data_IF_849481563221
#
_entry.id   IF_849481563221
#
_cell.length_a   1.000
_cell.length_b   1.000
_cell.length_c   1.000
_cell.angle_alpha   90.00
_cell.angle_beta   90.00
_cell.angle_gamma   90.00
#
_symmetry.space_group_name_H-M   'P 1'
#
loop_
_entity.id
_entity.type
_entity.pdbx_description
1 polymer ?
#
# COMPACT_ATOMS: atom_id res chain seq x y z
N UNK A 1 -20.34 -8.67 -11.27
CA UNK A 1 -20.92 -7.77 -10.13
C UNK A 1 -20.67 -5.94 -10.94
N UNK A 2 -21.78 -4.91 -10.86
CA UNK A 2 -21.69 -3.89 -10.98
C UNK A 2 -20.69 -2.88 -10.54
N UNK A 3 -20.81 -1.64 -10.92
CA UNK A 3 -19.98 -0.68 -10.14
C UNK A 3 -20.43 -0.21 -8.60
N UNK A 4 -21.81 -0.02 -8.45
CA UNK A 4 -21.98 0.20 -7.62
C UNK A 4 -21.98 -0.76 -6.44
N UNK A 5 -22.03 -2.08 -6.84
CA UNK A 5 -21.83 -3.36 -5.51
C UNK A 5 -20.48 -3.02 -5.17
N UNK A 6 -19.84 -3.08 -6.29
CA UNK A 6 -18.15 -3.29 -6.34
C UNK A 6 -17.41 -1.86 -5.20
N UNK A 7 -18.09 -0.76 -5.60
CA UNK A 7 -17.87 0.51 -4.75
C UNK A 7 -18.57 -0.33 -2.93
N UNK A 8 -19.60 -0.38 -2.74
CA UNK A 8 -20.19 -0.83 -1.33
C UNK A 8 -19.09 -2.33 -0.85
N UNK A 9 -18.75 -3.16 -1.59
CA UNK A 9 -18.63 -4.21 -0.99
C UNK A 9 -16.89 -4.22 -0.77
N UNK A 10 -16.16 -3.23 -1.66
CA UNK A 10 -14.53 -3.21 -1.42
C UNK A 10 -14.13 -3.21 -0.07
N UNK A 11 -13.38 -3.93 0.98
CA UNK A 11 -12.93 -3.67 2.07
C UNK A 11 -11.56 -3.67 1.76
N UNK A 12 -10.70 -2.93 2.96
CA UNK A 12 -8.67 -2.75 3.31
C UNK A 12 -8.65 -4.38 3.76
N UNK A 13 -8.25 -5.05 2.74
CA UNK A 13 -7.70 -6.36 2.97
C UNK A 13 -6.30 -6.41 3.12
N UNK A 14 -5.93 -7.20 4.40
CA UNK A 14 -4.83 -6.72 4.81
C UNK A 14 -4.01 -8.63 5.60
N UNK A 15 -4.77 -9.53 4.40
CA UNK A 15 -4.25 -10.96 4.13
C UNK A 15 -4.44 -11.56 2.96
N UNK A 16 -3.27 -12.07 1.82
CA UNK A 16 -3.45 -12.07 0.58
C UNK A 16 -2.75 -13.50 0.45
N UNK A 17 -3.23 -14.30 -0.65
CA UNK A 17 -2.87 -15.25 -0.81
C UNK A 17 -0.98 -15.55 -1.52
N UNK A 18 -0.19 -16.49 -1.55
CA UNK A 18 0.68 -16.26 -2.61
C UNK A 18 0.56 -16.23 -4.08
N UNK A 19 -0.77 -16.42 -4.31
CA UNK A 19 -0.92 -16.41 -5.92
C UNK A 19 -1.00 -15.03 -6.40
N UNK A 20 0.28 -14.87 -7.23
CA UNK A 20 0.56 -13.72 -7.93
C UNK A 20 -1.20 -13.89 -8.95
N UNK A 21 -0.76 -12.29 -9.03
CA UNK A 21 -2.11 -11.09 -9.78
C UNK A 21 -1.68 -11.41 -11.29
N UNK A 22 -2.50 -12.01 -12.17
CA UNK A 22 -1.93 -11.98 -13.75
C UNK A 22 -1.59 -10.74 -14.36
N UNK A 23 -0.57 -10.52 -15.19
CA UNK A 23 -0.22 -9.30 -15.88
C UNK A 23 -1.42 -8.13 -16.21
N UNK A 24 -1.83 -9.13 -17.24
CA UNK A 24 -2.80 -8.04 -18.01
C UNK A 24 -4.15 -7.34 -16.73
N UNK A 25 -4.32 -8.11 -15.72
CA UNK A 25 -5.29 -7.58 -14.90
C UNK A 25 -4.61 -5.91 -14.37
N UNK A 26 -3.03 -6.77 -13.39
CA UNK A 26 -2.47 -5.69 -13.22
C UNK A 26 -2.31 -4.19 -14.03
N UNK A 27 -2.14 -3.90 -15.51
CA UNK A 27 -2.28 -3.04 -16.66
C UNK A 27 -3.34 -2.79 -16.53
N UNK A 28 -4.46 -3.16 -16.50
CA UNK A 28 -6.01 -3.09 -16.85
C UNK A 28 -6.48 -1.75 -14.97
N UNK A 29 -6.34 -2.19 -14.25
CA UNK A 29 -5.64 -1.63 -13.40
C UNK A 29 -5.04 0.09 -12.75
N UNK A 30 -3.79 -0.45 -13.39
CA UNK A 30 -2.86 1.14 -13.86
C UNK A 30 -3.50 2.01 -14.67
N UNK A 31 -3.87 1.71 -15.97
CA UNK A 31 -4.74 2.50 -16.81
C UNK A 31 -5.69 3.13 -15.81
N UNK A 32 -6.47 2.18 -15.21
CA UNK A 32 -8.06 2.67 -14.78
C UNK A 32 -7.27 3.91 -13.42
N UNK A 33 -6.41 3.82 -13.34
CA UNK A 33 -5.85 4.52 -12.21
C UNK A 33 -5.51 6.33 -12.84
N UNK A 34 -5.14 6.06 -14.45
CA UNK A 34 -4.32 6.55 -14.93
C UNK A 34 -5.27 7.91 -15.58
N UNK A 35 -6.86 7.19 -15.95
CA UNK A 35 -8.18 7.87 -16.02
C UNK A 35 -8.42 8.82 -15.00
N UNK A 36 -8.33 8.81 -13.75
CA UNK A 36 -8.52 9.93 -12.68
C UNK A 36 -8.32 10.98 -12.64
N UNK A 37 -9.32 11.72 -12.09
CA UNK A 37 -9.04 13.18 -12.32
C UNK A 37 -8.02 14.10 -11.68
N UNK A 38 -7.48 15.04 -12.61
CA UNK A 38 -6.10 15.19 -11.81
C UNK A 38 -6.27 17.48 -11.95
N UNK A 39 -6.13 17.94 -11.42
CA UNK A 39 -5.76 19.41 -11.29
C UNK A 39 -5.31 19.95 -12.44
N UNK A 40 -6.12 20.39 -13.61
CA UNK A 40 -5.57 21.25 -15.05
C UNK A 40 -5.11 19.89 -15.73
N UNK A 41 -6.05 19.11 -15.44
CA UNK A 41 -5.39 17.53 -16.14
C UNK A 41 -3.77 17.48 -16.50
N UNK A 42 -3.41 17.74 -15.41
CA UNK A 42 -1.88 17.48 -15.22
C UNK A 42 -0.82 16.12 -15.72
N UNK A 43 -2.29 15.42 -15.17
CA UNK A 43 -1.42 13.80 -15.40
C UNK A 43 -0.75 13.45 -14.38
N UNK A 44 0.26 14.47 -13.50
CA UNK A 44 1.55 13.80 -12.61
C UNK A 44 0.97 12.52 -12.07
N UNK A 45 0.64 11.33 -12.11
CA UNK A 45 0.56 10.24 -11.56
C UNK A 45 1.05 9.62 -12.02
N UNK A 46 1.94 9.00 -11.28
CA UNK A 46 3.02 8.03 -11.78
C UNK A 46 2.81 6.62 -10.56
N UNK A 47 2.86 5.00 -11.45
CA UNK A 47 2.11 4.06 -10.61
C UNK A 47 3.20 3.55 -10.72
N UNK A 48 3.95 3.00 -10.08
CA UNK A 48 5.31 1.74 -10.00
C UNK A 48 4.44 0.40 -9.70
N UNK A 49 4.68 -0.73 -10.33
CA UNK A 49 3.93 -2.03 -10.14
C UNK A 49 4.98 -2.82 -9.70
N UNK A 50 5.40 -2.99 -8.22
CA UNK A 50 6.30 -4.28 -7.91
C UNK A 50 5.90 -5.45 -7.82
N UNK A 51 6.03 -6.45 -8.31
CA UNK A 51 6.27 -7.51 -8.16
C UNK A 51 7.14 -8.96 -7.67
N UNK A 52 8.34 -8.33 -7.64
CA UNK A 52 9.88 -8.34 -7.70
C UNK A 52 9.56 -8.59 -6.03
N UNK A 53 9.41 -10.34 -5.72
CA UNK A 53 9.41 -10.34 -3.84
C UNK A 53 10.69 -9.75 -3.51
N UNK A 54 12.20 -9.22 -3.97
CA UNK A 54 12.90 -8.80 -2.98
C UNK A 54 13.22 -7.54 -2.72
N UNK A 55 12.05 -7.00 -3.86
CA UNK A 55 12.34 -5.55 -3.89
C UNK A 55 11.00 -5.09 -2.85
N UNK A 56 10.48 -5.82 -2.86
CA UNK A 56 9.08 -5.83 -1.88
C UNK A 56 9.88 -5.97 -0.23
N UNK A 57 10.61 -7.14 -0.44
CA UNK A 57 11.37 -7.40 1.19
C UNK A 57 12.13 -6.03 1.31
N UNK A 58 12.66 -5.53 0.48
CA UNK A 58 13.34 -4.68 0.81
C UNK A 58 12.45 -3.15 1.25
N UNK A 59 11.64 -2.81 0.65
CA UNK A 59 11.05 -2.26 1.00
C UNK A 59 9.96 -2.45 2.62
N UNK A 60 9.70 -3.51 2.63
CA UNK A 60 9.37 -3.76 4.35
C UNK A 60 10.74 -3.56 5.48
N UNK A 61 11.88 -3.55 4.99
CA UNK A 61 13.05 -3.71 5.71
C UNK A 61 13.10 -2.13 6.03
N UNK A 62 13.01 -1.27 5.00
CA UNK A 62 13.14 0.16 5.20
C UNK A 62 12.11 1.01 5.84
N UNK A 63 11.24 0.50 5.60
CA UNK A 63 10.00 1.01 6.24
C UNK A 63 10.33 0.46 7.38
N UNK A 64 10.44 -0.24 8.21
CA UNK A 64 10.03 -0.99 9.64
C UNK A 64 11.76 -0.13 10.12
N UNK A 65 12.09 0.04 9.33
CA UNK A 65 13.74 0.85 10.13
C UNK A 65 13.36 2.48 10.40
N UNK A 66 12.54 3.13 9.37
CA UNK A 66 11.66 4.50 9.26
C UNK A 66 11.04 4.60 10.44
N UNK A 67 10.04 3.75 10.68
CA UNK A 67 8.98 4.26 11.74
C UNK A 67 9.88 3.17 13.11
N UNK A 68 10.67 2.78 13.30
CA UNK A 68 11.49 2.26 14.03
C UNK A 68 12.39 3.28 15.30
N UNK A 69 13.10 4.04 13.95
CA UNK A 69 13.79 5.45 14.65
C UNK A 69 12.50 7.00 14.82
N UNK A 70 11.57 6.80 15.00
CA UNK A 70 10.46 7.58 15.41
C UNK A 70 10.08 7.85 16.75
N UNK A 71 10.23 8.70 17.09
CA UNK A 71 10.05 9.30 18.66
C UNK A 71 8.25 8.52 18.84
N UNK A 72 8.34 7.84 20.15
CA UNK A 72 6.78 7.46 20.32
C UNK A 72 6.23 8.19 21.44
N UNK A 73 5.47 9.51 20.74
CA UNK A 73 4.53 10.23 21.81
C UNK A 73 3.00 9.90 22.21
N UNK A 74 2.92 10.37 23.10
CA UNK A 74 1.08 10.18 23.70
C UNK A 74 0.08 10.50 22.71
N UNK A 75 0.21 11.64 22.17
CA UNK A 75 -0.47 12.38 21.53
C UNK A 75 -0.68 11.49 19.66
N UNK A 76 0.11 11.28 19.33
CA UNK A 76 0.28 10.38 17.97
C UNK A 76 -1.12 9.09 17.96
N UNK A 77 -1.66 8.97 17.04
CA UNK A 77 -2.67 8.81 16.62
C UNK A 77 -2.70 7.07 16.70
N UNK A 78 -3.47 6.32 16.85
CA UNK A 78 -3.44 4.98 17.42
C UNK A 78 -2.52 3.93 16.29
N UNK A 79 -3.17 4.05 15.28
CA UNK A 79 -2.21 2.90 13.95
C UNK A 79 -0.78 4.16 13.88
N UNK A 80 -0.22 4.88 14.08
CA UNK A 80 1.27 5.20 14.19
C UNK A 80 1.93 4.67 15.52
N UNK A 81 1.31 4.95 16.52
CA UNK A 81 2.04 4.17 17.60
C UNK A 81 1.75 2.83 17.48
N UNK A 82 1.17 1.74 16.75
CA UNK A 82 1.21 0.79 16.37
C UNK A 82 2.31 0.17 15.49
N UNK A 83 2.41 1.21 14.66
CA UNK A 83 3.50 0.97 13.38
C UNK A 83 4.72 1.36 13.95
N UNK A 84 5.36 2.08 15.00
CA UNK A 84 6.57 2.26 15.66
C UNK A 84 6.75 1.11 16.20
N UNK A 85 6.04 0.57 17.47
CA UNK A 85 5.65 -0.54 18.54
C UNK A 85 6.24 -1.80 17.40
N UNK A 86 5.73 -1.62 16.94
CA UNK A 86 6.02 -3.05 16.06
C UNK A 86 7.02 -3.17 15.01
N UNK A 87 7.36 -2.00 14.56
CA UNK A 87 8.97 -1.80 14.02
C UNK A 87 9.96 -1.98 14.94
N UNK A 88 9.85 -1.50 16.23
CA UNK A 88 11.08 -1.55 17.40
C UNK A 88 10.90 -3.23 17.39
N UNK A 89 9.83 -4.22 17.28
CA UNK A 89 10.28 -5.43 17.65
C UNK A 89 10.66 -6.43 16.22
N UNK A 90 10.82 -5.91 15.11
CA UNK A 90 11.18 -6.12 14.09
C UNK A 90 10.15 -7.29 13.38
N UNK A 91 8.83 -6.82 13.81
CA UNK A 91 7.26 -7.72 13.16
C UNK A 91 6.72 -6.53 12.55
N UNK A 92 7.12 -5.86 11.74
CA UNK A 92 5.74 -4.40 11.12
C UNK A 92 6.10 -5.12 9.42
N UNK A 93 4.91 -5.12 9.17
CA UNK A 93 4.97 -5.47 7.50
C UNK A 93 3.61 -4.06 7.46
N UNK A 94 3.92 -3.37 6.32
CA UNK A 94 3.12 -2.83 5.76
C UNK A 94 2.06 -2.89 4.47
#
# INVERSE_FOLDING_TARGET
MNTLENIKTRRSTRKFKAQPVEIEKLKLIAEAGQFGPTGGNAQGNHFFVISDASVIAKLKELVQSAFAAMELRDDLYKSLKNSITLSRKGNYSF
#
